data_IF_153965257694
#
_entry.id   IF_153965257694
#
_cell.length_a   1.000
_cell.length_b   1.000
_cell.length_c   1.000
_cell.angle_alpha   90.00
_cell.angle_beta   90.00
_cell.angle_gamma   90.00
#
_symmetry.space_group_name_H-M   'P 1'
#
loop_
_entity.id
_entity.type
_entity.pdbx_description
1 polymer ?
#
# COMPACT_ATOMS: atom_id res chain seq x y z
N UNK A 1 -2.15 -10.56 17.36
CA UNK A 1 -3.07 -11.68 16.94
C UNK A 1 -3.85 -11.57 15.94
N UNK A 2 -3.66 -12.63 14.85
CA UNK A 2 -4.58 -12.35 13.43
C UNK A 2 -5.87 -13.46 13.81
N UNK A 3 -6.71 -12.60 13.11
CA UNK A 3 -7.91 -13.05 13.07
C UNK A 3 -8.08 -13.12 11.16
N UNK A 4 -8.81 -14.05 10.80
CA UNK A 4 -8.93 -14.72 9.41
C UNK A 4 -10.39 -15.06 9.14
N UNK A 5 -11.14 -14.17 8.18
CA UNK A 5 -12.89 -14.43 8.08
C UNK A 5 -12.98 -14.56 6.72
N UNK A 6 -13.40 -15.85 6.23
CA UNK A 6 -13.83 -15.66 4.81
C UNK A 6 -15.23 -14.86 4.99
N UNK A 7 -15.44 -14.42 2.85
CA UNK A 7 -17.02 -13.58 3.15
C UNK A 7 -16.98 -14.68 1.46
N UNK A 8 -18.70 -14.62 1.63
CA UNK A 8 -19.32 -15.72 0.21
C UNK A 8 -19.12 -14.38 -0.83
N UNK A 9 -19.26 -12.95 -0.27
CA UNK A 9 -20.01 -12.16 -0.99
C UNK A 9 -19.66 -10.59 -1.03
N UNK A 10 -19.68 -9.56 -1.43
CA UNK A 10 -19.31 -8.33 -1.38
C UNK A 10 -20.38 -7.62 -0.22
N UNK A 11 -21.48 -7.58 0.20
CA UNK A 11 -22.47 -7.55 0.43
C UNK A 11 -21.55 -7.82 2.44
N UNK A 12 -21.46 -9.02 2.76
CA UNK A 12 -20.56 -10.13 3.73
C UNK A 12 -18.95 -9.52 3.67
N UNK A 13 -18.49 -9.15 2.85
CA UNK A 13 -17.30 -8.63 2.53
C UNK A 13 -17.25 -7.23 3.73
N UNK A 14 -18.28 -6.54 3.26
CA UNK A 14 -18.54 -4.91 3.78
C UNK A 14 -18.95 -4.60 5.17
N UNK A 15 -19.99 -5.95 5.74
CA UNK A 15 -19.98 -6.09 6.86
C UNK A 15 -19.20 -6.76 7.79
N UNK A 16 -17.92 -7.49 7.40
CA UNK A 16 -16.78 -7.75 7.90
C UNK A 16 -15.81 -6.63 8.00
N UNK A 17 -15.80 -5.79 7.10
CA UNK A 17 -15.17 -4.79 7.37
C UNK A 17 -15.40 -3.85 8.61
N UNK A 18 -16.46 -3.75 8.71
CA UNK A 18 -17.16 -2.61 9.51
C UNK A 18 -17.01 -2.83 10.85
N UNK A 19 -16.96 -4.49 10.90
CA UNK A 19 -17.61 -4.90 11.85
C UNK A 19 -16.14 -4.86 12.89
N UNK A 20 -15.03 -5.59 11.94
CA UNK A 20 -13.33 -5.56 12.32
C UNK A 20 -13.18 -4.18 12.36
N UNK A 21 -13.39 -3.03 11.70
CA UNK A 21 -12.90 -1.71 12.23
C UNK A 21 -13.48 -1.32 13.22
N UNK A 22 -14.65 -1.49 13.92
CA UNK A 22 -15.51 -1.02 14.88
C UNK A 22 -14.87 -1.97 16.06
N UNK A 23 -14.21 -3.21 16.61
CA UNK A 23 -13.39 -3.93 17.18
C UNK A 23 -12.33 -2.97 16.97
N UNK A 24 -11.70 -2.54 17.15
CA UNK A 24 -10.26 -1.63 16.90
C UNK A 24 -9.35 -2.43 16.09
N UNK A 25 -9.61 -3.28 14.74
CA UNK A 25 -8.76 -4.28 13.90
C UNK A 25 -8.79 -3.80 13.03
N UNK A 26 -6.94 -3.99 12.69
CA UNK A 26 -6.83 -3.51 11.05
C UNK A 26 -6.71 -4.57 10.20
N UNK A 27 -7.32 -4.23 9.09
CA UNK A 27 -7.09 -5.45 8.09
C UNK A 27 -5.51 -4.67 7.60
N UNK A 28 -5.23 -5.96 6.83
CA UNK A 28 -4.19 -6.47 6.80
C UNK A 28 -4.11 -6.89 5.14
N UNK A 29 -4.96 -7.75 5.18
CA UNK A 29 -5.01 -8.36 3.80
C UNK A 29 -6.15 -8.84 3.38
N UNK A 30 -6.35 -8.81 1.91
CA UNK A 30 -7.75 -9.22 1.49
C UNK A 30 -7.39 -10.08 -0.08
N UNK A 31 -7.07 -11.83 0.22
CA UNK A 31 -7.13 -12.80 -0.80
C UNK A 31 -7.78 -12.55 -1.56
N UNK A 32 -8.63 -11.97 -2.13
CA UNK A 32 -10.01 -11.85 -3.12
C UNK A 32 -9.71 -12.44 -4.19
N UNK A 33 -10.60 -13.74 -4.50
CA UNK A 33 -10.14 -14.70 -5.12
C UNK A 33 -9.53 -14.87 -6.42
N UNK A 34 -8.83 -15.71 -6.64
CA UNK A 34 -8.28 -15.36 -7.86
C UNK A 34 -8.90 -16.21 -9.11
N UNK A 35 -9.78 -16.84 -8.39
CA UNK A 35 -10.26 -17.86 -9.38
C UNK A 35 -12.05 -17.69 -9.91
N UNK A 36 -11.93 -16.06 -9.44
CA UNK A 36 -13.62 -15.34 -10.05
C UNK A 36 -13.62 -15.35 -11.17
N UNK A 37 -15.28 -16.03 -11.57
CA UNK A 37 -15.13 -15.83 -12.66
C UNK A 37 -15.87 -15.22 -13.10
N UNK A 38 -16.40 -14.26 -14.42
CA UNK A 38 -17.19 -13.27 -14.72
C UNK A 38 -18.70 -13.78 -14.17
N UNK A 39 -19.73 -13.58 -13.73
CA UNK A 39 -20.85 -13.84 -13.38
C UNK A 39 -21.06 -14.12 -11.74
N UNK A 40 -20.31 -15.13 -11.43
CA UNK A 40 -20.21 -15.09 -9.67
C UNK A 40 -20.03 -14.03 -9.05
N UNK A 41 -20.64 -14.55 -7.46
CA UNK A 41 -20.24 -13.62 -6.62
C UNK A 41 -18.81 -13.92 -5.76
N UNK A 42 -18.11 -13.00 -5.75
CA UNK A 42 -16.68 -12.71 -5.30
C UNK A 42 -16.62 -12.95 -4.23
N UNK A 43 -15.38 -14.06 -3.43
CA UNK A 43 -15.20 -14.73 -2.38
C UNK A 43 -13.90 -14.40 -2.15
N UNK A 44 -13.55 -14.54 -0.57
CA UNK A 44 -12.27 -14.19 -0.21
C UNK A 44 -11.85 -14.42 1.04
N UNK A 45 -11.01 -14.37 1.81
CA UNK A 45 -10.45 -13.95 2.90
C UNK A 45 -10.05 -12.70 3.44
N UNK A 46 -10.16 -12.25 4.45
CA UNK A 46 -9.80 -10.97 4.79
C UNK A 46 -9.21 -11.24 6.37
N UNK A 47 -7.59 -10.89 6.25
CA UNK A 47 -7.17 -10.91 6.93
C UNK A 47 -6.88 -9.97 7.94
N UNK A 48 -7.52 -9.71 9.76
CA UNK A 48 -6.94 -8.86 10.63
C UNK A 48 -6.14 -8.95 11.57
N UNK A 49 -5.60 -7.47 12.01
CA UNK A 49 -4.37 -7.46 13.42
C UNK A 49 -5.38 -6.33 14.35
N UNK A 50 -4.69 -6.89 15.28
CA UNK A 50 -4.97 -5.86 16.91
C UNK A 50 -3.58 -4.92 16.69
N UNK A 51 -2.49 -5.66 16.12
CA UNK A 51 -1.29 -4.82 16.39
C UNK A 51 -1.26 -3.70 15.41
N UNK A 52 -0.73 -2.66 15.97
CA UNK A 52 -0.86 -1.35 15.83
C UNK A 52 0.12 -0.97 14.30
N UNK A 53 -0.29 -0.27 13.49
CA UNK A 53 0.48 -0.17 12.26
C UNK A 53 1.54 0.16 12.36
N UNK A 54 2.78 -0.60 11.50
CA UNK A 54 3.95 -0.06 11.16
C UNK A 54 3.81 1.43 11.33
N UNK A 55 4.59 2.84 11.47
CA UNK A 55 4.58 3.34 11.01
C UNK A 55 5.98 3.29 9.45
N UNK A 56 5.08 3.83 8.60
CA UNK A 56 5.93 4.05 7.14
C UNK A 56 7.27 3.87 7.80
N UNK A 57 8.43 3.55 7.02
CA UNK A 57 9.86 4.04 6.89
C UNK A 57 9.76 5.87 6.72
N UNK A 58 10.20 6.45 7.68
CA UNK A 58 10.45 8.06 7.36
C UNK A 58 11.08 8.17 6.12
N UNK A 59 10.41 8.27 4.85
CA UNK A 59 11.29 8.50 3.63
C UNK A 59 12.02 9.55 3.17
N UNK A 60 13.17 10.37 4.19
CA UNK A 60 13.67 11.86 3.36
C UNK A 60 12.94 12.17 1.88
N UNK A 61 12.34 13.05 2.13
CA UNK A 61 11.88 13.80 0.55
C UNK A 61 12.77 14.09 0.19
N UNK A 62 13.66 13.34 -1.05
CA UNK A 62 14.31 14.18 -1.79
C UNK A 62 14.25 15.40 -2.56
N UNK A 63 15.24 16.79 -2.31
CA UNK A 63 14.53 17.78 -3.22
C UNK A 63 15.25 17.53 -4.84
N UNK A 64 14.52 16.48 -5.27
CA UNK A 64 15.32 15.90 -7.12
C UNK A 64 14.95 17.46 -7.88
N UNK A 65 14.87 18.86 -7.63
CA UNK A 65 14.83 19.75 -8.38
C UNK A 65 16.05 20.16 -7.92
N UNK A 66 16.24 20.34 -6.87
CA UNK A 66 17.98 21.03 -6.28
C UNK A 66 18.73 19.83 -6.84
N UNK A 67 18.97 18.65 -6.44
CA UNK A 67 19.68 18.02 -6.98
C UNK A 67 19.91 17.53 -8.84
N UNK A 68 18.68 17.89 -9.15
CA UNK A 68 19.20 18.05 -11.01
C UNK A 68 19.78 19.55 -10.95
N UNK A 69 19.57 20.51 -10.63
CA UNK A 69 20.43 22.05 -10.86
C UNK A 69 21.78 21.62 -10.23
N UNK A 70 22.34 21.28 -9.50
CA UNK A 70 23.47 20.64 -9.17
C UNK A 70 23.94 20.06 -10.20
N UNK A 71 23.33 18.64 -10.47
CA UNK A 71 24.09 17.88 -12.14
C UNK A 71 24.19 18.98 -13.23
N UNK A 72 23.28 19.71 -13.40
CA UNK A 72 23.81 20.71 -14.28
C UNK A 72 24.61 21.28 -14.43
N UNK A 73 24.72 21.92 -13.19
CA UNK A 73 25.65 22.39 -13.16
C UNK A 73 27.31 22.28 -13.19
N UNK A 74 27.22 21.21 -12.62
CA UNK A 74 28.44 20.17 -12.90
C UNK A 74 29.16 19.94 -14.31
N UNK A 75 27.79 19.50 -14.81
CA UNK A 75 27.69 19.49 -16.64
C UNK A 75 28.45 20.74 -17.50
N UNK A 76 28.06 21.54 -17.35
CA UNK A 76 28.16 23.04 -17.71
C UNK A 76 29.77 23.24 -17.24
N UNK A 77 30.28 22.90 -15.89
CA UNK A 77 31.40 23.17 -15.60
C UNK A 77 32.46 22.09 -16.44
N UNK A 78 32.23 21.12 -16.44
CA UNK A 78 33.06 19.99 -17.12
C UNK A 78 33.35 20.19 -18.78
N UNK A 79 31.84 20.84 -19.20
CA UNK A 79 32.59 21.61 -20.84
C UNK A 79 32.64 22.42 -21.09
N UNK A 80 33.35 23.57 -20.27
CA UNK A 80 33.97 24.58 -20.65
C UNK A 80 34.93 23.83 -20.97
N UNK A 81 35.88 24.00 -22.23
CA UNK A 81 37.25 23.62 -22.41
C UNK A 81 38.49 24.32 -21.43
N UNK A 82 39.17 23.32 -21.32
CA UNK A 82 40.36 23.06 -20.80
C UNK A 82 41.67 24.49 -21.19
N UNK A 83 41.47 25.77 -21.22
CA UNK A 83 42.28 26.44 -22.08
C UNK A 83 43.67 26.46 -21.76
#
# INVERSE_FOLDING_TARGET
MRISVSYKDMADRRNLVKENEAKGLRMLHDNFDKDWLRGDEPRGILVFTNEPGKEAPHVEVRDLEAEMDELRAEIEGLRKPNR
#
